data_IF_998997174592
#
_entry.id   IF_998997174592
#
_cell.length_a   1.000
_cell.length_b   1.000
_cell.length_c   1.000
_cell.angle_alpha   90.00
_cell.angle_beta   90.00
_cell.angle_gamma   90.00
#
_symmetry.space_group_name_H-M   'P 1'
#
loop_
_entity.id
_entity.type
_entity.pdbx_description
1 polymer ?
#
# COMPACT_ATOMS: atom_id res chain seq x y z
N UNK A 1 15.66 16.51 -25.52
CA UNK A 1 15.05 15.45 -24.80
C UNK A 1 15.20 15.54 -23.23
N UNK A 2 14.04 15.79 -22.90
CA UNK A 2 14.02 15.98 -21.27
C UNK A 2 14.32 14.69 -20.87
N UNK A 3 15.00 13.83 -20.19
CA UNK A 3 14.97 12.58 -19.45
C UNK A 3 14.53 12.81 -18.39
N UNK A 4 14.08 11.34 -18.18
CA UNK A 4 13.09 11.10 -16.89
C UNK A 4 14.24 11.10 -15.52
N UNK A 5 14.05 11.92 -14.01
CA UNK A 5 14.92 11.78 -13.27
C UNK A 5 13.67 11.11 -12.47
N UNK A 6 14.03 10.85 -10.87
CA UNK A 6 13.38 10.84 -9.34
C UNK A 6 14.16 11.40 -8.41
N UNK A 7 12.74 11.69 -7.91
CA UNK A 7 12.90 12.74 -6.63
C UNK A 7 12.72 12.04 -5.23
N UNK A 8 13.39 12.00 -4.86
CA UNK A 8 12.92 11.51 -3.02
C UNK A 8 11.82 12.83 -2.58
N UNK A 9 10.21 11.97 -2.60
CA UNK A 9 9.35 13.09 -1.83
C UNK A 9 8.96 12.71 -0.29
N UNK A 10 8.96 11.67 -0.41
CA UNK A 10 8.52 11.05 1.26
C UNK A 10 8.51 9.63 1.10
N UNK A 11 8.62 8.90 2.43
CA UNK A 11 8.17 8.02 2.76
C UNK A 11 7.13 7.47 3.44
N UNK A 12 6.28 6.67 3.53
CA UNK A 12 5.09 6.46 4.75
C UNK A 12 5.49 4.89 5.07
N UNK A 13 4.86 5.30 6.58
CA UNK A 13 5.07 3.60 7.72
C UNK A 13 3.51 3.72 8.01
N UNK A 14 2.92 2.52 8.36
CA UNK A 14 1.92 2.66 8.79
C UNK A 14 1.33 1.19 9.62
N UNK A 15 0.75 1.11 10.78
CA UNK A 15 0.30 -0.23 11.41
C UNK A 15 -0.80 -0.54 10.35
N UNK A 16 -0.81 -1.94 10.40
CA UNK A 16 -1.63 -2.73 9.52
C UNK A 16 -2.76 -3.62 10.48
N UNK A 17 -3.96 -3.54 9.81
CA UNK A 17 -4.28 -5.00 10.97
C UNK A 17 -3.88 -6.31 10.25
N UNK A 18 -4.42 -7.14 10.72
CA UNK A 18 -4.02 -8.34 10.17
C UNK A 18 -5.13 -8.96 8.99
N UNK A 19 -4.82 -9.81 8.24
CA UNK A 19 -5.74 -9.92 6.63
C UNK A 19 -6.93 -10.51 7.25
N UNK A 20 -7.75 -10.01 6.19
CA UNK A 20 -9.26 -10.45 6.40
C UNK A 20 -9.18 -11.35 4.85
N UNK A 21 -9.21 -12.60 5.40
CA UNK A 21 -9.68 -13.56 4.00
C UNK A 21 -10.96 -13.22 3.32
N UNK A 22 -11.09 -12.84 2.11
CA UNK A 22 -11.97 -12.95 1.39
C UNK A 22 -12.53 -14.54 0.65
N UNK A 23 -11.17 -14.49 0.01
CA UNK A 23 -11.11 -16.45 0.10
C UNK A 23 -10.66 -16.29 -1.46
N UNK A 24 -10.92 -17.71 -1.77
CA UNK A 24 -10.93 -18.02 -3.23
C UNK A 24 -11.66 -17.63 -4.41
N UNK A 25 -11.09 -16.33 -5.38
CA UNK A 25 -11.89 -15.83 -6.53
C UNK A 25 -11.55 -16.90 -7.68
N UNK A 26 -12.45 -16.37 -9.11
CA UNK A 26 -11.74 -16.82 -10.35
C UNK A 26 -10.42 -16.64 -11.22
N UNK A 27 -9.70 -15.46 -10.14
CA UNK A 27 -8.88 -14.63 -10.84
C UNK A 27 -7.74 -14.95 -9.71
N UNK A 28 -7.81 -15.35 -8.64
CA UNK A 28 -6.89 -15.66 -7.87
C UNK A 28 -7.29 -15.60 -6.61
N UNK A 29 -6.42 -15.51 -5.16
CA UNK A 29 -7.03 -15.45 -3.54
C UNK A 29 -7.18 -13.65 -3.04
N UNK A 30 -8.35 -13.56 -2.45
CA UNK A 30 -8.47 -12.17 -2.36
C UNK A 30 -8.28 -12.18 -0.78
N UNK A 31 -7.95 -10.69 -0.11
CA UNK A 31 -7.81 -10.22 1.35
C UNK A 31 -7.74 -9.07 1.32
N UNK A 32 -8.17 -8.49 2.25
CA UNK A 32 -8.26 -7.39 2.84
C UNK A 32 -6.76 -6.72 3.88
N UNK A 33 -6.52 -5.76 3.86
CA UNK A 33 -5.67 -5.68 4.55
C UNK A 33 -5.57 -4.40 5.45
N UNK A 34 -6.59 -4.26 6.77
CA UNK A 34 -6.57 -2.76 7.33
C UNK A 34 -5.39 -1.92 7.45
N UNK A 35 -5.57 -0.93 7.27
CA UNK A 35 -4.56 0.12 7.08
C UNK A 35 -5.35 1.14 8.41
N UNK A 36 -4.44 1.50 9.72
CA UNK A 36 -4.61 1.95 10.62
C UNK A 36 -4.10 3.85 10.86
N UNK A 37 -5.31 4.70 11.13
CA UNK A 37 -4.70 6.17 11.80
C UNK A 37 -3.46 6.14 12.13
N UNK A 38 -2.68 7.32 11.92
CA UNK A 38 -1.64 7.41 12.94
C UNK A 38 -0.33 7.05 12.22
N UNK A 39 -0.31 6.30 11.12
CA UNK A 39 0.88 6.25 10.30
C UNK A 39 1.57 7.55 9.97
N UNK A 40 3.28 7.23 10.16
CA UNK A 40 4.27 8.36 9.53
C UNK A 40 4.53 8.53 8.15
N UNK A 41 3.95 9.82 7.52
CA UNK A 41 4.24 11.06 6.16
C UNK A 41 5.88 11.06 6.61
N UNK A 42 6.75 11.55 6.10
CA UNK A 42 7.82 12.34 6.53
C UNK A 42 9.07 12.41 5.21
N UNK A 43 9.03 13.19 4.55
CA UNK A 43 9.67 13.53 3.60
C UNK A 43 10.48 15.04 3.85
N UNK A 44 11.40 15.25 2.24
CA UNK A 44 11.99 16.65 2.38
C UNK A 44 10.52 17.56 1.77
N UNK A 45 9.82 17.14 0.86
CA UNK A 45 8.36 17.92 0.37
C UNK A 45 7.22 17.53 1.31
N UNK A 46 6.79 16.39 1.62
CA UNK A 46 5.72 15.99 2.36
C UNK A 46 5.97 15.42 3.82
N UNK A 47 5.38 15.91 4.32
CA UNK A 47 5.04 15.53 5.79
C UNK A 47 3.62 15.39 6.32
N UNK A 48 3.51 14.30 7.02
CA UNK A 48 1.54 14.05 8.08
C UNK A 48 1.67 12.88 8.49
N UNK A 49 0.62 12.78 8.35
CA UNK A 49 0.68 11.51 9.01
C UNK A 49 -1.16 10.40 7.82
N UNK A 50 -1.22 9.39 8.06
CA UNK A 50 -1.93 8.59 7.20
C UNK A 50 -3.46 8.65 7.97
N UNK A 51 -4.45 8.75 7.35
CA UNK A 51 -5.39 8.66 7.87
C UNK A 51 -6.21 7.39 7.80
N UNK A 52 -7.23 6.89 9.13
CA UNK A 52 -7.61 5.56 9.06
C UNK A 52 -9.03 5.55 7.78
N UNK A 53 -9.89 4.16 8.53
CA UNK A 53 -10.70 4.06 7.04
C UNK A 53 -10.33 3.52 5.89
N UNK A 54 -9.24 3.08 5.82
CA UNK A 54 -8.19 2.52 4.59
C UNK A 54 -7.51 1.12 4.29
N UNK A 55 -7.22 0.75 3.13
CA UNK A 55 -7.29 -0.98 3.18
C UNK A 55 -6.35 -1.23 1.48
N UNK A 56 -5.55 -2.02 2.07
CA UNK A 56 -5.30 -2.49 0.37
C UNK A 56 -5.93 -3.86 0.49
N UNK A 57 -6.62 -3.78 -0.98
CA UNK A 57 -7.45 -4.88 -1.42
C UNK A 57 -6.31 -5.93 -2.10
N UNK A 58 -6.09 -6.85 -1.92
CA UNK A 58 -5.23 -7.54 -2.38
C UNK A 58 -5.36 -9.15 -3.26
N UNK A 59 -4.78 -9.18 -4.36
CA UNK A 59 -5.18 -9.91 -4.81
C UNK A 59 -4.16 -11.11 -5.44
N UNK A 60 -3.78 -12.34 -5.16
CA UNK A 60 -2.68 -13.01 -5.04
C UNK A 60 -3.12 -13.66 -6.36
N UNK A 61 -3.00 -13.76 -7.84
CA UNK A 61 -3.20 -14.63 -9.00
C UNK A 61 -2.39 -16.06 -8.73
N UNK A 62 -2.76 -16.78 -9.66
CA UNK A 62 -2.75 -18.05 -9.77
C UNK A 62 -0.95 -18.46 -10.06
N UNK A 63 -0.12 -17.36 -10.58
CA UNK A 63 1.00 -17.07 -10.73
C UNK A 63 1.97 -17.17 -10.26
N UNK A 64 1.26 -16.67 -8.60
CA UNK A 64 1.99 -16.61 -7.50
C UNK A 64 2.61 -15.02 -6.61
N UNK A 65 1.83 -14.08 -7.97
CA UNK A 65 2.18 -12.82 -7.73
C UNK A 65 1.04 -12.29 -7.09
N UNK A 66 1.27 -10.97 -6.10
CA UNK A 66 0.18 -10.62 -5.13
C UNK A 66 0.43 -9.16 -5.88
N UNK A 67 -1.04 -8.33 -6.33
CA UNK A 67 -1.56 -7.41 -6.31
C UNK A 67 -1.63 -6.43 -5.47
N UNK A 68 -1.02 -5.33 -4.85
CA UNK A 68 -1.76 -4.74 -3.83
C UNK A 68 -2.74 -3.88 -4.85
N UNK A 69 -3.52 -2.89 -4.47
CA UNK A 69 -4.34 -1.95 -4.25
C UNK A 69 -5.29 -1.40 -3.41
N UNK A 70 -4.47 -0.03 -2.56
CA UNK A 70 -4.42 0.30 -1.16
C UNK A 70 -5.02 1.66 -1.44
N UNK A 71 -6.37 2.10 -1.16
CA UNK A 71 -7.03 2.93 -1.20
C UNK A 71 -6.79 3.83 0.04
N UNK A 72 -6.11 5.00 0.66
CA UNK A 72 -6.18 5.59 1.63
C UNK A 72 -5.58 6.94 1.38
N UNK A 73 -5.78 8.17 2.27
CA UNK A 73 -5.41 9.13 2.62
C UNK A 73 -4.45 9.39 3.55
N UNK A 74 -3.39 10.59 2.95
CA UNK A 74 -2.84 11.37 4.46
C UNK A 74 -3.02 12.34 4.47
N UNK A 75 -3.27 13.36 5.33
CA UNK A 75 -3.51 14.79 5.97
C UNK A 75 -1.81 15.28 6.33
N UNK A 76 -1.21 16.35 5.30
CA UNK A 76 -0.47 17.05 5.68
C UNK A 76 -0.16 18.11 7.04
N UNK A 77 1.08 18.31 7.42
CA UNK A 77 1.14 19.02 8.34
C UNK A 77 0.41 20.45 8.44
N UNK A 78 0.92 20.62 6.94
CA UNK A 78 -0.46 22.20 7.17
C UNK A 78 -1.66 22.02 6.72
N UNK A 79 -1.95 21.01 6.64
CA UNK A 79 -3.94 20.44 6.75
C UNK A 79 -4.04 19.48 5.79
N UNK A 80 -4.01 19.49 4.34
CA UNK A 80 -3.95 19.63 3.01
C UNK A 80 -4.49 17.80 3.04
N UNK A 81 -5.59 17.35 2.38
CA UNK A 81 -6.03 16.23 2.43
C UNK A 81 -5.60 15.63 1.26
N UNK A 82 -4.88 14.46 1.05
CA UNK A 82 -4.50 13.80 -0.27
C UNK A 82 -5.08 11.96 -0.17
N UNK A 83 -5.75 12.35 -1.06
CA UNK A 83 -6.54 10.96 -1.25
C UNK A 83 -5.21 10.01 -2.18
N UNK A 84 -4.82 8.92 -2.05
CA UNK A 84 -4.25 8.50 -2.53
C UNK A 84 -4.57 6.41 -3.32
N UNK A 85 -4.69 6.40 -4.38
CA UNK A 85 -4.77 4.38 -5.08
C UNK A 85 -3.32 4.08 -5.33
N UNK A 86 -2.63 3.02 -4.46
CA UNK A 86 -1.15 2.57 -4.49
C UNK A 86 -1.72 1.47 -5.02
N UNK A 87 -0.96 1.37 -6.12
CA UNK A 87 -1.07 -0.20 -7.28
C UNK A 87 0.32 -0.48 -7.28
N UNK A 88 0.81 -1.88 -6.74
CA UNK A 88 1.79 -2.38 -6.89
C UNK A 88 1.74 -4.05 -7.01
N UNK A 89 2.88 -4.66 -7.73
CA UNK A 89 2.96 -6.21 -7.82
C UNK A 89 4.07 -6.27 -6.56
N UNK A 90 3.87 -7.13 -5.58
CA UNK A 90 5.00 -8.01 -5.10
C UNK A 90 4.75 -9.50 -5.37
N UNK A 91 6.60 -9.48 -5.72
CA UNK A 91 6.77 -11.00 -6.39
C UNK A 91 8.20 -11.02 -6.08
N UNK A 92 8.55 -12.17 -5.61
CA UNK A 92 9.74 -12.33 -5.50
C UNK A 92 10.26 -14.33 -5.19
N UNK A 93 11.49 -14.77 -5.61
CA UNK A 93 12.08 -15.92 -5.17
C UNK A 93 10.52 -16.82 -4.03
N UNK A 94 10.28 -18.09 -4.52
CA UNK A 94 9.25 -18.91 -3.97
C UNK A 94 9.67 -19.18 -2.57
N UNK A 95 10.82 -19.37 -1.80
CA UNK A 95 11.01 -19.51 -0.75
C UNK A 95 11.61 -18.10 0.21
N UNK A 96 11.21 -17.22 -0.13
CA UNK A 96 10.87 -15.43 0.03
C UNK A 96 8.89 -15.22 0.66
N UNK A 97 8.34 -15.41 -0.36
CA UNK A 97 7.32 -15.55 -0.66
C UNK A 97 6.16 -16.41 0.46
N UNK A 98 6.55 -17.65 0.50
CA UNK A 98 6.68 -18.71 1.43
C UNK A 98 6.01 -17.88 3.08
N UNK A 99 6.84 -17.07 3.30
CA UNK A 99 7.44 -16.80 4.83
C UNK A 99 6.63 -15.49 5.31
N UNK A 100 5.69 -15.18 4.06
CA UNK A 100 4.53 -13.82 4.17
C UNK A 100 3.49 -14.12 4.39
#
# INVERSE_FOLDING_TARGET
MIQPGLEFVYEAGGDLGAPVPIGTTVDGTRRIIPIFEGGRVEGPLIKGKLLGNAADFQLTRPDGVTVADALYALQTDDGVVIQIRNRGLRHGPPDVMARL
#
